data_IF_307062776684
#
_entry.id   IF_307062776684
#
_cell.length_a   1.000
_cell.length_b   1.000
_cell.length_c   1.000
_cell.angle_alpha   90.00
_cell.angle_beta   90.00
_cell.angle_gamma   90.00
#
_symmetry.space_group_name_H-M   'P 1'
#
loop_
_entity.id
_entity.type
_entity.pdbx_description
1 polymer ?
#
# COMPACT_ATOMS: atom_id res chain seq x y z
N UNK A 1 1.04 19.11 30.56
CA UNK A 1 0.14 20.40 30.82
C UNK A 1 0.11 21.59 31.46
N UNK A 2 1.17 21.06 33.02
CA UNK A 2 0.72 22.31 33.96
C UNK A 2 2.46 23.62 33.65
N UNK A 3 3.04 23.49 32.25
CA UNK A 3 3.54 24.43 31.99
C UNK A 3 3.33 25.63 31.09
N UNK A 4 1.84 25.94 30.83
CA UNK A 4 0.95 26.42 29.71
C UNK A 4 0.84 27.85 30.71
N UNK A 5 1.03 29.08 30.18
CA UNK A 5 0.64 30.16 30.97
C UNK A 5 -0.79 29.58 30.39
N UNK A 6 -1.74 30.78 31.33
CA UNK A 6 -3.42 31.24 30.99
C UNK A 6 -3.59 31.85 30.20
N UNK A 7 -2.56 32.20 29.10
CA UNK A 7 -3.07 32.72 28.13
C UNK A 7 -2.60 32.13 26.85
N UNK A 8 -1.92 30.83 26.99
CA UNK A 8 -1.42 30.02 26.17
C UNK A 8 -2.50 28.70 25.95
N UNK A 9 -3.31 28.40 27.33
CA UNK A 9 -4.06 27.08 27.12
C UNK A 9 -5.07 27.47 26.70
N UNK A 10 -5.87 28.45 26.02
CA UNK A 10 -7.05 28.58 24.88
C UNK A 10 -6.63 28.23 23.41
N UNK A 11 -5.14 28.52 23.36
CA UNK A 11 -4.59 28.50 21.92
C UNK A 11 -4.15 27.01 22.29
N UNK A 12 -4.16 26.38 22.81
CA UNK A 12 -3.43 24.75 22.92
C UNK A 12 -4.90 23.93 22.92
N UNK A 13 -5.56 24.31 23.79
CA UNK A 13 -7.29 23.60 23.38
C UNK A 13 -8.11 23.67 22.26
N UNK A 14 -7.73 25.28 21.49
CA UNK A 14 -8.12 25.15 20.16
C UNK A 14 -7.22 24.53 19.03
N UNK A 15 -5.80 24.33 19.35
CA UNK A 15 -5.01 23.94 18.10
C UNK A 15 -5.09 21.93 18.57
N UNK A 16 -5.66 21.29 19.22
CA UNK A 16 -6.22 20.07 19.50
C UNK A 16 -6.95 19.65 19.05
N UNK A 17 -8.30 20.76 18.91
CA UNK A 17 -9.49 20.40 18.39
C UNK A 17 -9.96 20.86 16.96
N UNK A 18 -9.31 21.77 16.51
CA UNK A 18 -9.59 22.65 15.56
C UNK A 18 -8.50 22.08 14.17
N UNK A 19 -6.81 22.02 14.75
CA UNK A 19 -5.72 22.17 13.73
C UNK A 19 -5.39 23.26 13.50
N UNK A 20 -3.99 22.98 13.23
CA UNK A 20 -3.03 24.29 13.31
C UNK A 20 -3.32 25.71 12.28
N UNK A 21 -4.45 25.08 11.04
CA UNK A 21 -4.99 25.79 9.97
C UNK A 21 -6.12 26.97 10.40
N UNK A 22 -6.92 26.06 11.33
CA UNK A 22 -8.10 27.18 11.87
C UNK A 22 -7.49 27.83 13.01
N UNK A 23 -6.53 27.62 13.60
CA UNK A 23 -5.71 28.41 14.75
C UNK A 23 -5.12 29.30 14.06
N UNK A 24 -4.13 29.32 12.69
CA UNK A 24 -3.93 30.52 11.82
C UNK A 24 -4.91 31.84 11.17
N UNK A 25 -6.35 30.73 10.72
CA UNK A 25 -7.09 31.81 10.15
C UNK A 25 -7.65 32.56 11.30
N UNK A 26 -8.04 31.78 12.32
CA UNK A 26 -8.49 32.84 13.78
C UNK A 26 -7.65 33.92 13.93
N UNK A 27 -6.46 33.77 14.37
CA UNK A 27 -5.72 34.83 14.37
C UNK A 27 -5.21 35.75 13.68
N UNK A 28 -5.50 35.08 12.10
CA UNK A 28 -5.34 36.23 11.01
C UNK A 28 -6.83 37.68 10.98
N UNK A 29 -7.80 36.31 11.26
CA UNK A 29 -9.40 37.50 11.27
C UNK A 29 -8.84 38.27 12.63
N UNK A 30 -8.53 37.76 13.62
CA UNK A 30 -8.32 38.59 14.71
C UNK A 30 -7.75 39.89 14.86
N UNK A 31 -6.80 40.42 13.82
CA UNK A 31 -5.81 41.46 13.53
C UNK A 31 -6.38 42.06 13.13
N UNK A 32 -7.37 43.32 13.42
CA UNK A 32 -7.85 44.16 12.77
C UNK A 32 -6.66 45.12 11.68
N UNK A 33 -6.57 44.77 10.34
CA UNK A 33 -5.67 45.79 9.33
C UNK A 33 -6.28 47.48 9.25
N UNK A 34 -5.40 47.75 10.69
CA UNK A 34 -5.42 49.22 10.81
C UNK A 34 -4.40 50.09 10.47
N UNK A 35 -4.61 50.82 8.98
CA UNK A 35 -3.82 51.16 8.40
C UNK A 35 -3.45 52.70 9.50
N UNK A 36 -2.02 52.95 9.45
CA UNK A 36 -1.08 53.88 9.68
C UNK A 36 -0.65 54.78 10.51
N UNK A 37 0.00 54.04 11.75
CA UNK A 37 0.95 54.03 12.23
C UNK A 37 1.03 53.16 13.59
N UNK A 38 0.33 52.81 13.88
CA UNK A 38 -0.13 51.66 14.94
C UNK A 38 0.07 50.20 14.51
N UNK A 39 0.71 50.22 13.44
CA UNK A 39 0.56 49.07 11.95
C UNK A 39 1.98 48.06 12.71
N UNK A 40 2.91 48.42 13.03
CA UNK A 40 4.24 47.81 13.11
C UNK A 40 3.94 47.24 14.29
N UNK A 41 3.48 48.14 15.44
CA UNK A 41 3.06 47.29 16.88
C UNK A 41 2.60 46.36 17.08
N UNK A 42 1.59 46.30 15.81
CA UNK A 42 0.56 45.67 16.22
C UNK A 42 0.58 44.58 15.12
N UNK A 43 1.33 44.38 14.11
CA UNK A 43 2.16 43.40 13.16
C UNK A 43 3.20 42.75 14.24
N UNK A 44 4.31 43.31 15.24
CA UNK A 44 5.17 42.91 16.00
C UNK A 44 4.24 41.69 16.90
N UNK A 45 3.17 42.10 17.70
CA UNK A 45 2.34 41.95 18.36
C UNK A 45 1.71 40.05 17.63
N UNK A 46 1.36 40.29 16.70
CA UNK A 46 0.60 39.16 15.63
C UNK A 46 1.30 38.28 15.41
N UNK A 47 2.94 38.59 15.19
CA UNK A 47 4.45 37.81 14.83
C UNK A 47 3.91 37.32 15.87
N UNK A 48 4.50 38.12 16.87
CA UNK A 48 5.20 37.20 18.71
C UNK A 48 3.79 36.47 18.86
N UNK A 49 2.45 36.60 18.89
CA UNK A 49 1.39 35.27 18.81
C UNK A 49 1.75 34.14 18.07
N UNK A 50 1.99 34.35 17.02
CA UNK A 50 2.13 33.25 16.07
C UNK A 50 3.23 32.55 16.31
N UNK A 51 4.71 33.27 16.54
CA UNK A 51 5.82 32.81 16.91
C UNK A 51 5.25 31.43 18.12
N UNK A 52 4.03 32.00 19.50
CA UNK A 52 4.24 31.01 20.39
C UNK A 52 3.07 29.97 19.95
N UNK A 53 2.45 29.98 19.01
CA UNK A 53 1.84 28.76 18.26
C UNK A 53 2.12 27.90 17.59
N UNK A 54 3.54 28.41 17.00
CA UNK A 54 4.41 27.71 16.07
C UNK A 54 5.09 26.94 17.16
N UNK A 55 5.70 27.13 18.45
CA UNK A 55 6.26 26.99 19.40
C UNK A 55 5.57 25.99 20.00
N UNK A 56 4.41 25.67 20.22
CA UNK A 56 3.19 25.21 21.11
C UNK A 56 3.18 24.09 20.22
N UNK A 57 2.79 23.93 18.77
CA UNK A 57 2.37 23.29 17.81
C UNK A 57 3.42 21.99 18.14
N UNK A 58 5.01 22.54 17.98
CA UNK A 58 6.19 21.82 17.92
C UNK A 58 6.32 20.70 18.62
N UNK A 59 6.12 21.66 20.01
CA UNK A 59 6.37 21.13 21.37
C UNK A 59 5.08 19.81 21.29
N UNK A 60 4.10 20.12 21.01
CA UNK A 60 2.89 19.02 21.28
C UNK A 60 3.18 17.92 19.51
N UNK A 61 3.72 18.65 18.73
CA UNK A 61 4.12 17.04 17.43
C UNK A 61 5.44 16.11 18.24
N UNK A 62 6.21 16.82 19.05
CA UNK A 62 7.10 15.91 20.21
C UNK A 62 6.61 14.80 20.97
N UNK A 63 5.24 15.57 21.31
CA UNK A 63 4.74 14.85 22.27
C UNK A 63 3.81 13.79 21.64
N UNK A 64 3.46 14.12 20.90
CA UNK A 64 2.10 12.83 19.82
C UNK A 64 3.57 11.90 19.39
N UNK A 65 4.76 12.60 18.79
CA UNK A 65 5.72 11.32 18.33
C UNK A 65 6.02 10.65 19.17
N UNK A 66 6.28 10.90 20.73
CA UNK A 66 7.16 10.34 21.28
C UNK A 66 6.22 8.97 21.70
N UNK A 67 4.79 9.39 21.98
CA UNK A 67 3.65 8.57 22.42
C UNK A 67 3.88 7.05 21.04
N UNK A 68 3.44 7.84 19.89
CA UNK A 68 3.85 6.79 18.75
C UNK A 68 4.99 6.14 18.76
N UNK A 69 6.02 6.45 18.76
CA UNK A 69 7.47 6.22 18.98
C UNK A 69 7.55 4.78 19.92
N UNK A 70 6.89 5.22 21.23
CA UNK A 70 7.00 4.45 22.17
C UNK A 70 6.02 3.26 22.19
N UNK A 71 4.91 2.79 21.64
CA UNK A 71 3.85 2.18 20.99
C UNK A 71 4.43 1.90 20.00
N UNK A 72 5.19 1.81 18.85
CA UNK A 72 5.91 1.29 17.54
C UNK A 72 6.58 0.45 18.92
N UNK A 73 7.76 0.84 19.47
CA UNK A 73 8.74 0.52 19.86
C UNK A 73 8.63 -0.95 20.81
N UNK A 74 7.41 -1.51 21.42
CA UNK A 74 6.68 -2.15 22.03
C UNK A 74 6.30 -3.70 21.05
N UNK A 75 5.82 -3.41 19.75
CA UNK A 75 5.74 -3.80 18.74
C UNK A 75 6.48 -3.81 17.75
N UNK A 76 7.68 -3.81 17.59
CA UNK A 76 8.38 -3.44 16.34
C UNK A 76 8.42 -4.72 15.44
N UNK A 77 8.47 -6.14 16.36
CA UNK A 77 8.34 -7.48 14.99
C UNK A 77 7.00 -6.89 14.32
N UNK A 78 6.18 -6.55 15.00
CA UNK A 78 4.63 -6.99 14.58
C UNK A 78 3.82 -6.13 13.49
N UNK A 79 4.56 -4.80 13.70
CA UNK A 79 4.10 -3.21 13.15
C UNK A 79 4.22 -3.06 11.59
N UNK A 80 3.63 -3.20 10.90
CA UNK A 80 3.51 -2.95 9.40
C UNK A 80 4.83 -2.21 8.84
N UNK A 81 5.91 -2.64 8.35
CA UNK A 81 6.93 -1.61 7.79
C UNK A 81 6.42 -0.12 7.35
N UNK A 82 5.45 -0.27 6.85
CA UNK A 82 4.65 1.14 6.36
C UNK A 82 4.86 2.01 7.79
N UNK A 83 4.14 1.57 8.69
CA UNK A 83 3.59 2.42 9.87
C UNK A 83 4.66 2.97 10.67
N UNK A 84 5.79 1.98 10.29
CA UNK A 84 7.57 2.37 11.39
C UNK A 84 7.82 3.29 10.40
N UNK A 85 8.00 3.40 9.07
CA UNK A 85 8.34 4.27 8.60
C UNK A 85 8.03 5.85 8.84
N UNK A 86 6.43 5.89 8.83
CA UNK A 86 5.84 6.85 9.00
C UNK A 86 6.50 7.68 10.69
N UNK A 87 6.42 6.95 11.61
CA UNK A 87 6.97 7.02 12.62
C UNK A 87 8.38 7.74 12.76
N UNK A 88 9.41 7.43 11.51
CA UNK A 88 10.52 7.80 11.70
C UNK A 88 11.03 8.90 11.03
N UNK A 89 9.87 8.71 9.72
CA UNK A 89 9.58 10.27 8.77
C UNK A 89 9.10 11.44 9.61
N UNK A 90 8.49 11.44 10.87
CA UNK A 90 8.09 12.13 12.55
C UNK A 90 9.07 12.23 12.85
N UNK A 91 10.08 11.62 12.99
CA UNK A 91 11.20 12.06 13.86
C UNK A 91 11.41 13.55 13.91
N UNK A 92 11.43 14.43 15.52
CA UNK A 92 11.43 15.73 15.51
C UNK A 92 13.03 15.98 14.86
N UNK A 93 13.11 17.16 14.20
CA UNK A 93 14.56 17.35 13.94
C UNK A 93 15.64 18.30 15.03
N UNK A 94 15.17 18.45 16.03
CA UNK A 94 15.33 19.00 17.78
C UNK A 94 15.18 18.11 18.44
N UNK A 95 16.03 17.21 19.39
CA UNK A 95 15.93 16.21 20.62
C UNK A 95 15.71 17.67 21.51
N UNK A 96 14.45 17.27 22.80
CA UNK A 96 14.36 18.05 23.61
C UNK A 96 15.36 17.33 25.19
N UNK A 97 15.97 15.95 24.34
CA UNK A 97 16.37 15.24 25.79
C UNK A 97 17.50 14.16 25.05
N UNK A 98 17.76 13.64 25.86
CA UNK A 98 18.94 12.51 24.95
C UNK A 98 17.95 10.85 25.33
N UNK A 99 17.10 10.51 26.07
CA UNK A 99 16.11 9.22 25.61
C UNK A 99 15.66 9.62 24.46
N UNK A 100 14.88 11.19 24.12
CA UNK A 100 13.84 11.12 22.90
C UNK A 100 15.01 10.69 21.41
N UNK A 101 16.54 11.03 21.66
CA UNK A 101 17.25 11.13 20.97
C UNK A 101 17.71 9.04 20.64
N UNK A 102 17.91 9.09 22.02
CA UNK A 102 18.08 7.59 21.88
C UNK A 102 16.97 6.49 21.17
N UNK A 103 15.73 7.02 21.52
CA UNK A 103 14.75 6.20 21.06
C UNK A 103 14.48 6.36 19.43
N UNK A 104 14.48 7.74 18.91
CA UNK A 104 15.03 7.88 17.54
C UNK A 104 15.82 7.36 16.57
N UNK A 105 17.07 7.02 17.46
CA UNK A 105 17.98 5.99 16.87
C UNK A 105 17.95 4.59 16.71
N UNK A 106 17.40 4.43 17.92
CA UNK A 106 16.83 2.51 18.55
C UNK A 106 15.95 2.45 17.05
N UNK A 107 14.90 3.39 16.70
CA UNK A 107 13.83 3.41 15.76
C UNK A 107 14.32 3.08 14.35
N UNK A 108 15.19 4.17 14.10
CA UNK A 108 16.53 4.64 12.65
C UNK A 108 16.81 2.77 12.76
N UNK A 109 17.65 2.35 13.81
CA UNK A 109 18.29 0.59 13.36
C UNK A 109 17.33 -0.37 13.48
N UNK A 110 16.46 -0.50 13.45
CA UNK A 110 15.39 -1.33 13.90
C UNK A 110 14.45 -1.36 12.43
N UNK A 111 13.94 0.08 11.91
CA UNK A 111 13.53 0.32 10.55
C UNK A 111 14.63 -0.25 9.48
N UNK A 112 15.79 0.14 9.64
CA UNK A 112 16.99 -0.48 8.99
C UNK A 112 16.83 -2.01 8.49
N UNK A 113 16.98 -2.94 10.41
CA UNK A 113 17.02 -4.08 10.03
C UNK A 113 16.06 -4.73 9.50
N UNK A 114 14.60 -4.37 9.51
CA UNK A 114 13.54 -4.62 9.13
C UNK A 114 13.21 -4.58 7.51
N UNK A 115 14.00 -3.87 6.93
CA UNK A 115 13.92 -3.22 5.88
C UNK A 115 15.08 -4.22 5.34
N UNK A 116 15.87 -4.71 5.76
CA UNK A 116 16.93 -5.50 5.21
C UNK A 116 16.46 -7.01 5.53
N UNK A 117 16.13 -7.51 6.38
CA UNK A 117 15.15 -8.77 6.46
C UNK A 117 14.25 -8.93 5.78
N UNK A 118 13.65 -8.13 5.26
CA UNK A 118 12.33 -8.29 4.65
C UNK A 118 12.97 -8.38 2.91
N UNK A 119 13.89 -7.78 2.72
CA UNK A 119 14.92 -7.88 1.45
C UNK A 119 15.42 -9.00 1.15
N UNK A 120 15.79 -9.15 2.00
CA UNK A 120 16.51 -10.72 2.40
C UNK A 120 15.70 -12.24 1.91
N UNK A 121 14.15 -11.78 3.09
CA UNK A 121 13.49 -12.38 2.48
C UNK A 121 12.46 -12.80 1.11
N UNK A 122 12.44 -11.40 0.63
CA UNK A 122 11.91 -11.55 -1.01
C UNK A 122 12.74 -11.92 -2.20
N UNK A 123 14.31 -11.42 -1.59
CA UNK A 123 14.93 -12.63 -2.44
C UNK A 123 15.00 -14.27 -2.08
N UNK A 124 14.77 -13.98 -0.79
CA UNK A 124 14.59 -16.04 -0.50
C UNK A 124 13.62 -16.64 -1.64
N UNK A 125 12.32 -15.99 -1.21
CA UNK A 125 10.87 -16.21 -1.87
C UNK A 125 11.16 -16.14 -3.71
N UNK A 126 11.60 -15.47 -4.15
CA UNK A 126 11.96 -15.23 -5.46
C UNK A 126 12.84 -16.51 -5.92
N UNK A 127 13.81 -16.94 -5.15
CA UNK A 127 14.94 -17.91 -5.30
C UNK A 127 13.49 -19.57 -5.14
N UNK A 128 13.07 -19.58 -4.38
CA UNK A 128 12.32 -20.34 -4.23
C UNK A 128 11.21 -20.25 -5.11
N UNK A 129 10.35 -19.41 -5.53
CA UNK A 129 9.74 -19.59 -6.67
C UNK A 129 10.46 -19.74 -7.85
N UNK A 130 11.50 -19.59 -7.98
CA UNK A 130 12.46 -20.55 -9.56
C UNK A 130 12.41 -21.49 -9.23
N UNK A 131 12.59 -22.25 -8.17
CA UNK A 131 12.98 -23.37 -7.94
C UNK A 131 12.09 -23.99 -7.84
N UNK A 132 11.06 -23.77 -7.51
CA UNK A 132 9.50 -24.87 -7.69
C UNK A 132 8.78 -24.36 -8.96
N UNK A 133 9.60 -23.68 -9.85
CA UNK A 133 8.92 -23.08 -11.56
C UNK A 133 7.75 -22.21 -11.95
N UNK A 134 7.65 -21.79 -10.62
CA UNK A 134 6.51 -20.73 -10.49
C UNK A 134 7.21 -19.53 -11.31
N UNK A 135 7.72 -19.46 -12.08
CA UNK A 135 7.68 -18.04 -12.92
C UNK A 135 6.79 -17.35 -13.09
N UNK A 136 5.48 -17.10 -13.72
CA UNK A 136 4.37 -15.91 -13.52
C UNK A 136 4.52 -15.49 -12.03
N UNK A 137 4.55 -16.27 -10.95
CA UNK A 137 4.41 -15.80 -9.68
C UNK A 137 5.88 -14.78 -9.27
N UNK A 138 6.96 -15.48 -9.35
CA UNK A 138 8.24 -14.81 -9.15
C UNK A 138 8.49 -13.27 -10.07
N UNK A 139 7.82 -13.54 -11.03
CA UNK A 139 7.50 -12.55 -12.19
C UNK A 139 6.58 -11.16 -11.55
N UNK A 140 5.69 -11.66 -10.25
CA UNK A 140 4.69 -10.48 -10.01
C UNK A 140 5.59 -10.05 -8.19
N UNK A 141 6.49 -10.73 -8.03
CA UNK A 141 6.97 -10.59 -6.62
C UNK A 141 7.66 -9.65 -6.96
N UNK A 142 8.56 -10.15 -8.01
CA UNK A 142 9.65 -9.17 -8.62
C UNK A 142 9.30 -7.77 -8.71
N UNK A 143 7.94 -7.29 -9.14
CA UNK A 143 7.90 -5.92 -9.09
C UNK A 143 7.52 -5.33 -8.13
N UNK A 144 7.39 -5.46 -6.49
CA UNK A 144 7.17 -4.97 -5.69
C UNK A 144 8.15 -5.21 -4.13
N UNK A 145 9.38 -4.60 -4.64
CA UNK A 145 10.45 -4.66 -3.63
C UNK A 145 10.39 -4.01 -2.51
N UNK A 146 10.77 -4.76 -1.21
CA UNK A 146 10.42 -3.85 -0.11
C UNK A 146 10.77 -2.41 0.17
N UNK A 147 12.47 -2.53 -0.86
CA UNK A 147 12.83 -0.95 -0.84
C UNK A 147 12.56 -0.48 -2.23
N UNK A 148 11.79 0.83 -2.40
CA UNK A 148 11.52 1.10 -3.41
C UNK A 148 12.64 1.59 -4.48
N UNK A 149 13.38 1.37 -5.74
CA UNK A 149 14.38 1.60 -6.20
C UNK A 149 15.78 0.72 -5.84
N UNK A 150 15.29 0.06 -5.23
CA UNK A 150 16.60 -1.62 -5.05
C UNK A 150 16.37 -2.30 -6.67
N UNK A 151 17.58 -2.23 -7.34
CA UNK A 151 17.61 -2.91 -8.04
C UNK A 151 17.81 -4.38 -8.17
N UNK A 152 17.15 -5.22 -8.88
CA UNK A 152 16.97 -6.91 -8.53
C UNK A 152 18.21 -6.80 -8.78
N UNK A 153 18.81 -8.55 -8.02
CA UNK A 153 20.39 -9.08 -8.13
C UNK A 153 20.65 -9.41 -10.19
N UNK A 154 21.00 -9.16 -10.20
CA UNK A 154 22.04 -9.69 -11.77
C UNK A 154 21.45 -11.22 -11.99
N UNK A 155 22.26 -12.15 -10.48
CA UNK A 155 21.84 -13.64 -10.83
C UNK A 155 20.69 -13.75 -10.77
N UNK A 156 19.56 -13.13 -10.06
CA UNK A 156 18.04 -14.14 -9.99
C UNK A 156 17.41 -12.94 -11.68
N UNK A 157 17.83 -12.05 -11.83
CA UNK A 157 17.75 -11.19 -13.47
C UNK A 157 17.81 -12.37 -14.48
N UNK A 158 19.10 -12.78 -14.02
CA UNK A 158 19.21 -13.70 -15.20
C UNK A 158 18.43 -15.00 -15.13
N UNK A 159 18.27 -15.50 -13.86
CA UNK A 159 17.37 -16.79 -14.22
C UNK A 159 15.73 -16.63 -14.13
N UNK A 160 15.34 -15.68 -14.14
CA UNK A 160 14.22 -14.89 -14.63
C UNK A 160 13.87 -15.17 -16.00
N UNK A 161 15.00 -14.24 -16.67
CA UNK A 161 15.16 -14.05 -18.07
C UNK A 161 14.99 -15.67 -18.94
N UNK A 162 16.08 -16.56 -18.01
CA UNK A 162 16.36 -17.75 -18.67
C UNK A 162 14.83 -18.57 -18.61
N UNK A 163 14.78 -18.60 -17.76
CA UNK A 163 13.51 -19.33 -16.98
C UNK A 163 12.11 -19.35 -18.20
N UNK A 164 11.86 -17.59 -18.06
CA UNK A 164 10.85 -17.19 -19.17
C UNK A 164 11.24 -17.51 -20.46
N UNK A 165 12.20 -17.61 -20.88
CA UNK A 165 12.64 -17.47 -22.20
C UNK A 165 12.38 -18.99 -22.75
N UNK A 166 12.76 -20.09 -21.77
CA UNK A 166 12.44 -21.64 -21.52
C UNK A 166 11.27 -21.62 -21.67
N UNK A 167 10.50 -21.42 -20.76
CA UNK A 167 8.58 -21.61 -21.02
C UNK A 167 8.23 -20.89 -22.37
N UNK A 168 8.16 -19.38 -22.27
CA UNK A 168 8.27 -19.29 -23.98
C UNK A 168 8.94 -19.53 -25.56
N UNK A 169 7.85 -20.69 -25.73
CA UNK A 169 8.56 -21.79 -26.69
C UNK A 169 7.09 -21.66 -27.66
N UNK A 170 7.33 -22.69 -28.73
CA UNK A 170 6.16 -22.90 -29.12
C UNK A 170 5.27 -23.79 -29.07
N UNK A 171 5.59 -24.93 -28.04
CA UNK A 171 4.54 -25.37 -27.62
C UNK A 171 3.88 -24.97 -26.27
N UNK A 172 4.30 -23.90 -26.09
CA UNK A 172 3.49 -23.55 -24.79
C UNK A 172 2.03 -23.19 -25.33
N UNK A 173 0.87 -23.50 -24.17
CA UNK A 173 -0.25 -22.48 -24.00
C UNK A 173 -0.48 -21.24 -24.41
N UNK A 174 -1.49 -20.81 -25.32
CA UNK A 174 -1.74 -19.29 -25.38
C UNK A 174 -2.37 -18.67 -23.67
N UNK A 175 -2.84 -19.37 -22.87
CA UNK A 175 -3.22 -18.80 -21.56
C UNK A 175 -1.88 -18.71 -20.70
N UNK A 176 -0.74 -19.38 -20.62
CA UNK A 176 0.45 -19.03 -20.66
C UNK A 176 1.20 -18.37 -20.68
N UNK A 177 1.32 -17.81 -22.20
CA UNK A 177 1.88 -16.93 -23.13
C UNK A 177 1.10 -15.66 -22.74
N UNK A 178 -0.37 -15.64 -22.73
CA UNK A 178 -1.05 -14.21 -21.97
C UNK A 178 -0.45 -13.70 -20.44
N UNK A 179 -0.77 -14.58 -19.63
CA UNK A 179 -0.28 -14.91 -18.10
C UNK A 179 1.33 -13.90 -17.91
N UNK A 180 2.32 -14.58 -18.77
CA UNK A 180 3.55 -14.38 -18.47
C UNK A 180 3.91 -12.99 -19.38
N UNK A 181 3.26 -12.50 -20.00
CA UNK A 181 3.58 -11.10 -20.70
C UNK A 181 2.90 -10.34 -20.04
N UNK A 182 1.94 -10.48 -18.96
CA UNK A 182 1.01 -9.48 -18.43
C UNK A 182 1.94 -9.62 -16.90
N UNK A 183 2.50 -10.70 -16.67
CA UNK A 183 3.57 -10.35 -15.51
C UNK A 183 5.22 -9.73 -16.16
N UNK A 184 5.37 -10.17 -17.39
CA UNK A 184 6.54 -9.67 -17.45
C UNK A 184 6.76 -8.02 -17.64
N UNK A 185 5.82 -7.34 -18.42
CA UNK A 185 5.37 -6.04 -18.59
C UNK A 185 5.79 -5.17 -17.44
N UNK A 186 5.35 -5.54 -15.97
CA UNK A 186 5.32 -5.03 -14.80
C UNK A 186 6.87 -5.29 -14.56
N UNK A 187 7.67 -6.52 -14.80
CA UNK A 187 8.46 -6.64 -14.47
C UNK A 187 10.31 -5.93 -14.33
N UNK A 188 10.73 -6.04 -13.88
CA UNK A 188 12.49 -5.36 -13.87
C UNK A 188 13.17 -5.92 -15.21
N UNK A 189 12.58 -7.36 -15.84
CA UNK A 189 13.37 -7.74 -16.62
C UNK A 189 12.45 -7.64 -18.37
N UNK A 190 11.50 -6.17 -17.79
CA UNK A 190 10.80 -5.99 -19.12
C UNK A 190 11.55 -6.10 -20.32
N UNK A 191 12.70 -4.93 -20.46
CA UNK A 191 13.50 -4.27 -21.86
C UNK A 191 14.24 -5.52 -22.35
N UNK A 192 14.44 -6.54 -21.67
CA UNK A 192 15.48 -7.49 -22.49
C UNK A 192 14.82 -9.23 -22.34
N UNK A 193 13.88 -9.61 -21.90
CA UNK A 193 13.02 -10.49 -22.61
C UNK A 193 12.54 -10.51 -23.78
N UNK A 194 12.91 -12.33 -24.09
CA UNK A 194 12.61 -12.77 -25.55
C UNK A 194 12.29 -14.13 -25.17
N UNK A 195 11.34 -14.31 -26.15
CA UNK A 195 11.11 -15.84 -26.67
C UNK A 195 12.17 -16.52 -26.70
N UNK A 196 11.98 -18.28 -26.42
CA UNK A 196 12.70 -18.79 -27.00
C UNK A 196 12.08 -19.06 -28.40
N UNK A 197 11.39 -19.18 -28.65
CA UNK A 197 10.28 -19.80 -30.06
C UNK A 197 8.89 -19.16 -30.07
N UNK A 198 8.42 -17.83 -30.93
CA UNK A 198 6.96 -17.49 -30.76
C UNK A 198 6.51 -18.62 -31.28
N UNK A 199 5.05 -19.18 -31.09
CA UNK A 199 4.63 -19.52 -31.88
C UNK A 199 4.23 -19.80 -33.62
N UNK A 200 4.18 -20.62 -34.48
CA UNK A 200 4.04 -20.38 -35.97
C UNK A 200 2.80 -19.58 -36.31
N UNK A 201 1.96 -20.12 -35.69
CA UNK A 201 0.32 -19.42 -35.81
C UNK A 201 0.10 -18.85 -34.49
N UNK A 202 0.44 -17.66 -33.88
CA UNK A 202 0.06 -17.36 -32.99
C UNK A 202 -1.40 -16.91 -32.76
N UNK A 203 -2.59 -16.83 -31.73
CA UNK A 203 -3.91 -16.88 -31.82
C UNK A 203 -3.84 -15.30 -31.63
N UNK A 204 -4.50 -14.74 -32.16
CA UNK A 204 -5.64 -13.08 -32.11
C UNK A 204 -5.83 -12.60 -30.72
N UNK A 205 -5.86 -13.62 -29.63
CA UNK A 205 -5.51 -13.45 -28.33
C UNK A 205 -4.24 -12.72 -27.93
N UNK A 206 -3.44 -13.49 -28.12
CA UNK A 206 -2.13 -13.44 -27.74
C UNK A 206 -1.60 -12.50 -28.92
N UNK A 207 -1.96 -12.10 -29.67
CA UNK A 207 -1.86 -10.51 -30.40
C UNK A 207 -2.03 -9.91 -30.08
N UNK A 208 -3.38 -9.89 -29.52
CA UNK A 208 -3.70 -8.77 -29.06
C UNK A 208 -2.86 -8.05 -27.63
N UNK A 209 -2.61 -8.99 -26.94
CA UNK A 209 -1.66 -9.09 -25.55
C UNK A 209 -0.22 -8.77 -25.89
N UNK A 210 0.27 -8.67 -26.97
CA UNK A 210 1.64 -8.06 -27.19
C UNK A 210 1.55 -7.21 -28.13
N UNK A 211 0.15 -6.47 -28.75
CA UNK A 211 0.01 -5.40 -28.94
C UNK A 211 -0.30 -4.52 -27.88
N UNK A 212 -0.91 -4.63 -26.83
CA UNK A 212 -1.05 -4.12 -25.45
C UNK A 212 -0.28 -4.13 -24.63
N UNK A 213 1.16 -4.54 -24.77
CA UNK A 213 2.27 -4.82 -23.84
C UNK A 213 3.73 -4.76 -24.66
N UNK A 214 3.47 -4.34 -25.90
CA UNK A 214 4.99 -4.71 -26.81
C UNK A 214 5.44 -2.81 -26.32
N UNK A 215 4.84 -2.50 -26.14
CA UNK A 215 5.69 -0.62 -25.68
C UNK A 215 6.69 -1.06 -23.96
N UNK A 216 5.95 -2.01 -23.78
CA UNK A 216 6.97 -2.32 -22.61
C UNK A 216 8.00 -3.51 -22.61
N UNK A 217 7.31 -4.39 -23.77
CA UNK A 217 8.03 -5.60 -23.80
C UNK A 217 9.01 -5.61 -25.26
N UNK A 218 10.06 -4.49 -25.35
CA UNK A 218 10.27 -4.05 -26.69
C UNK A 218 10.96 -5.56 -27.48
N UNK A 219 11.96 -5.99 -27.07
CA UNK A 219 12.27 -6.93 -27.54
C UNK A 219 11.63 -8.21 -27.99
N UNK A 220 10.35 -8.51 -27.58
CA UNK A 220 9.60 -9.59 -27.64
C UNK A 220 8.91 -8.82 -28.76
N UNK A 221 8.63 -7.39 -28.91
CA UNK A 221 7.63 -6.99 -29.81
C UNK A 221 8.22 -7.46 -31.38
N UNK A 222 9.34 -7.10 -30.91
CA UNK A 222 10.44 -7.27 -32.08
C UNK A 222 10.46 -8.14 -33.14
N UNK A 223 10.34 -9.71 -32.07
CA UNK A 223 10.12 -11.41 -32.57
C UNK A 223 8.31 -11.17 -33.00
N UNK A 224 7.52 -11.07 -32.61
CA UNK A 224 6.11 -10.72 -33.01
C UNK A 224 6.11 -9.65 -34.45
N UNK A 225 6.69 -8.81 -35.09
CA UNK A 225 7.06 -7.53 -35.73
C UNK A 225 6.25 -8.39 -37.08
N UNK A 226 6.62 -9.44 -37.60
CA UNK A 226 5.97 -10.47 -38.56
C UNK A 226 4.06 -10.57 -39.14
N UNK A 227 4.15 -11.18 -37.36
CA UNK A 227 2.52 -10.70 -37.23
C UNK A 227 1.74 -9.62 -37.10
N UNK A 228 2.80 -9.01 -36.33
CA UNK A 228 1.99 -7.15 -35.76
C UNK A 228 1.57 -6.53 -37.05
N UNK A 229 2.32 -6.38 -38.33
CA UNK A 229 2.56 -6.07 -39.86
C UNK A 229 0.83 -6.39 -40.59
N UNK A 230 0.57 -7.57 -39.86
CA UNK A 230 -1.22 -7.96 -40.38
C UNK A 230 -2.09 -6.61 -40.28
N UNK A 231 -1.99 -5.76 -39.60
CA UNK A 231 -2.67 -4.28 -39.72
C UNK A 231 -3.52 -4.18 -38.44
N UNK A 232 -3.56 -2.52 -38.20
CA UNK A 232 -4.41 -2.20 -37.64
C UNK A 232 -5.28 -1.08 -38.73
N UNK A 233 -6.59 -1.88 -38.68
CA UNK A 233 -7.59 -0.95 -39.17
C UNK A 233 -9.24 -1.40 -38.79
N UNK A 234 -9.38 -2.83 -38.94
CA UNK A 234 -10.75 -3.46 -38.10
C UNK A 234 -11.27 -3.66 -37.31
N UNK A 235 -10.38 -3.58 -35.99
CA UNK A 235 -10.93 -4.22 -34.48
C UNK A 235 -11.03 -2.63 -33.88
N UNK A 236 -11.29 -1.24 -34.45
CA UNK A 236 -11.52 -0.26 -33.83
C UNK A 236 -12.74 -0.09 -33.73
N UNK A 237 -13.47 -0.65 -35.39
CA UNK A 237 -14.91 -0.54 -35.68
C UNK A 237 -15.95 -1.37 -35.01
N UNK A 238 -15.43 -2.77 -34.40
CA UNK A 238 -15.96 -3.20 -33.40
C UNK A 238 -16.17 -3.13 -31.68
N UNK A 239 -15.39 -2.36 -31.50
CA UNK A 239 -16.07 -1.44 -30.34
C UNK A 239 -16.94 -0.18 -29.84
N UNK A 240 -17.47 -0.36 -31.03
CA UNK A 240 -18.04 1.18 -31.35
C UNK A 240 -19.31 0.72 -31.41
N UNK A 241 -20.06 -0.53 -31.38
CA UNK A 241 -21.33 -1.01 -31.55
C UNK A 241 -21.85 -1.68 -30.49
N UNK A 242 -21.29 -0.87 -28.88
CA UNK A 242 -22.88 -1.13 -28.08
C UNK A 242 -24.10 -0.86 -28.55
N UNK A 243 -25.19 -1.53 -28.54
CA UNK A 243 -26.30 -1.20 -28.85
C UNK A 243 -27.02 -0.10 -28.29
N UNK A 244 -27.38 1.35 -28.98
CA UNK A 244 -27.85 1.50 -28.50
C UNK A 244 -29.57 1.72 -28.72
N UNK A 245 -30.47 1.02 -27.29
CA UNK A 245 -31.69 0.94 -26.93
C UNK A 245 -32.19 1.73 -27.36
N UNK A 246 -32.58 2.65 -28.45
CA UNK A 246 -33.60 3.45 -29.43
C UNK A 246 -35.00 2.75 -28.83
N UNK A 247 -35.45 3.38 -28.06
CA UNK A 247 -36.74 3.51 -27.28
C UNK A 247 -37.51 4.20 -28.54
N UNK A 248 -38.77 3.55 -29.02
CA UNK A 248 -39.54 4.49 -29.97
C UNK A 248 -41.05 5.21 -28.95
N UNK A 249 -40.55 6.58 -29.12
CA UNK A 249 -41.55 7.20 -28.87
C UNK A 249 -43.24 7.13 -29.26
N UNK A 250 -44.55 7.06 -28.43
CA UNK A 250 -45.43 6.98 -28.52
C UNK A 250 -46.59 6.90 -27.52
N UNK A 251 -46.93 8.54 -27.72
CA UNK A 251 -48.31 8.66 -26.51
C UNK A 251 -49.02 7.73 -25.40
N UNK A 252 -49.23 8.01 -24.54
CA UNK A 252 -50.37 9.08 -24.07
C UNK A 252 -50.60 9.25 -22.63
N UNK A 253 -50.90 10.40 -22.42
CA UNK A 253 -51.29 11.59 -21.61
C UNK A 253 -51.97 11.05 -20.19
N UNK A 254 -51.39 12.28 -19.44
CA UNK A 254 -51.89 12.68 -18.00
C UNK A 254 -52.41 11.57 -16.47
N UNK A 255 -51.71 12.09 -15.96
CA UNK A 255 -52.18 12.77 -14.88
C UNK A 255 -51.24 13.06 -13.47
N UNK A 256 -51.19 14.04 -12.79
CA UNK A 256 -50.08 14.54 -11.41
C UNK A 256 -51.05 13.66 -10.59
N UNK A 257 -49.86 13.10 -9.26
CA UNK A 257 -50.01 13.56 -7.80
C UNK A 257 -49.28 13.11 -7.49
N UNK A 258 -48.66 13.63 -6.55
CA UNK A 258 -47.58 13.67 -5.39
C UNK A 258 -49.05 13.82 -4.56
N UNK A 259 -47.58 14.22 -3.22
CA UNK A 259 -47.95 12.54 -2.20
C UNK A 259 -48.77 12.88 -0.48
N UNK A 260 -48.48 11.43 -0.09
CA UNK A 260 -48.20 11.93 1.43
C UNK A 260 -48.58 10.31 2.17
N UNK A 261 -48.17 10.24 3.13
CA UNK A 261 -48.69 9.32 4.38
C UNK A 261 -49.29 8.46 4.52
N UNK A 262 -48.62 6.87 5.29
CA UNK A 262 -48.54 6.72 6.27
C UNK A 262 -48.40 5.35 6.83
N UNK A 263 -46.98 5.49 7.59
CA UNK A 263 -46.59 4.88 8.88
C UNK A 263 -47.75 4.97 10.28
N UNK A 264 -47.98 4.31 11.06
CA UNK A 264 -47.50 2.87 11.50
C UNK A 264 -48.33 1.73 11.95
N UNK A 265 -47.79 0.35 12.28
CA UNK A 265 -48.09 -0.40 12.65
C UNK A 265 -46.44 -1.60 13.31
N UNK A 266 -46.89 -1.45 14.56
CA UNK A 266 -45.77 -1.90 16.12
C UNK A 266 -45.49 -3.50 15.43
N UNK A 267 -43.73 -3.64 15.85
CA UNK A 267 -43.59 -5.05 15.95
C UNK A 267 -43.99 -5.75 17.48
N UNK A 268 -44.56 -7.12 17.42
CA UNK A 268 -44.85 -7.89 18.49
C UNK A 268 -43.58 -8.85 18.38
N UNK A 269 -42.71 -8.92 19.62
CA UNK A 269 -41.93 -10.16 20.06
C UNK A 269 -42.70 -11.44 20.21
N UNK A 270 -41.98 -12.79 20.16
CA UNK A 270 -41.44 -13.37 21.30
C UNK A 270 -40.16 -13.74 21.63
N UNK A 271 -40.06 -14.11 23.17
CA UNK A 271 -38.90 -14.04 23.82
C UNK A 271 -38.31 -15.50 23.52
N UNK A 272 -37.06 -15.66 24.19
CA UNK A 272 -36.27 -17.10 24.76
C UNK A 272 -37.28 -18.42 24.43
N UNK A 273 -35.73 -19.09 23.87
CA UNK A 273 -35.87 -20.59 25.31
C UNK A 273 -34.21 -21.12 25.06
N UNK A 274 -34.03 -21.61 26.15
CA UNK A 274 -32.89 -21.77 26.74
C UNK A 274 -32.28 -23.59 26.64
N UNK A 275 -30.79 -23.55 26.88
CA UNK A 275 -30.29 -24.56 27.02
C UNK A 275 -30.57 -26.29 26.91
N UNK A 276 -29.77 -27.07 27.10
CA UNK A 276 -29.07 -28.16 27.35
C UNK A 276 -28.26 -28.91 26.53
N UNK A 277 -27.02 -29.59 26.30
CA UNK A 277 -25.65 -30.16 27.62
C UNK A 277 -25.74 -31.57 26.81
N UNK A 278 -23.98 -31.82 27.40
CA UNK A 278 -23.38 -32.71 26.90
C UNK A 278 -23.48 -34.21 27.07
N UNK A 279 -23.19 -35.36 26.64
CA UNK A 279 -21.97 -35.78 26.83
C UNK A 279 -20.68 -36.34 26.17
N UNK A 280 -19.41 -36.27 26.22
CA UNK A 280 -18.48 -37.14 26.29
C UNK A 280 -18.21 -38.52 26.43
N UNK A 281 -17.08 -39.15 25.57
CA UNK A 281 -16.14 -39.82 26.61
C UNK A 281 -15.01 -40.15 25.93
N UNK A 282 -13.65 -40.25 27.39
CA UNK A 282 -12.81 -40.09 28.44
C UNK A 282 -12.15 -41.81 27.26
N UNK A 283 -11.05 -41.40 26.71
CA UNK A 283 -10.17 -42.77 27.44
C UNK A 283 -8.84 -42.66 26.11
N UNK A 284 -7.41 -42.54 26.86
CA UNK A 284 -6.75 -42.83 27.89
C UNK A 284 -5.29 -42.97 27.00
N UNK A 285 -4.19 -42.66 28.51
CA UNK A 285 -2.78 -43.29 28.05
C UNK A 285 -2.00 -42.69 27.24
N UNK A 286 -0.41 -41.86 26.87
CA UNK A 286 0.36 -41.91 28.43
C UNK A 286 1.72 -41.96 27.68
N UNK A 287 2.54 -41.32 28.63
CA UNK A 287 4.21 -41.37 27.85
C UNK A 287 4.89 -41.15 26.85
N UNK A 288 6.01 -40.67 26.77
CA UNK A 288 7.13 -41.13 27.44
C UNK A 288 7.97 -39.45 26.94
N UNK A 289 8.99 -39.01 27.50
CA UNK A 289 10.38 -38.10 27.60
C UNK A 289 11.54 -39.10 27.28
N UNK A 290 12.38 -39.13 26.20
CA UNK A 290 13.85 -39.02 26.90
C UNK A 290 14.59 -37.98 26.29
N UNK A 291 15.23 -36.88 26.94
CA UNK A 291 16.72 -36.39 26.76
C UNK A 291 17.24 -36.83 27.99
N UNK A 292 18.42 -37.24 28.03
CA UNK A 292 19.74 -37.01 27.41
C UNK A 292 21.27 -37.81 27.26
N UNK A 293 21.74 -37.48 26.65
CA UNK A 293 23.17 -37.74 26.58
C UNK A 293 24.30 -37.12 25.03
N UNK A 294 25.17 -36.58 25.38
CA UNK A 294 25.84 -36.59 26.18
C UNK A 294 27.40 -37.14 25.54
N UNK A 295 28.37 -37.05 24.57
CA UNK A 295 29.69 -37.59 24.31
C UNK A 295 30.31 -36.79 23.28
N UNK A 296 31.33 -36.10 23.60
CA UNK A 296 32.96 -35.78 24.21
C UNK A 296 33.63 -37.26 22.86
N UNK A 297 34.14 -36.24 22.17
CA UNK A 297 35.62 -37.04 21.52
C UNK A 297 36.12 -35.81 20.34
N UNK A 298 37.34 -35.05 20.59
CA UNK A 298 38.51 -35.54 20.69
C UNK A 298 38.90 -36.24 19.70
N UNK A 299 39.91 -35.86 18.68
CA UNK A 299 40.79 -35.51 17.67
C UNK A 299 40.61 -34.56 16.85
#
# INVERSE_FOLDING_TARGET
METLSTAERPIAERLVNEGIRAVRQALQAETPQSDGQETGRSEDAADARLAVVEGLFSAFREVDWRDRAEAARKVTDEVDLRDLRSVVAGIPQRFPDDDTRNLADELRDKLAARVDSEHSAWIADLGSLLRKDRLVTALRVSQRPPKAGTPLPESLAQSLQEGAKSQLNAGAEDDLWVRMLEAAAQSPIRLVLVAQEPPPEPSERLLRTVRRFGERLPALREQFAEHLDGGPAEVAEAAAEEPQDEEPAGDVEAAVEEPQDEEPAEPAEPEASDASDDPVPDADAGQEVPEPAGEVEVV
#
